data_IF_073350621763
#
_entry.id   IF_073350621763
#
_cell.length_a   1.000
_cell.length_b   1.000
_cell.length_c   1.000
_cell.angle_alpha   90.00
_cell.angle_beta   90.00
_cell.angle_gamma   90.00
#
_symmetry.space_group_name_H-M   'P 1'
#
loop_
_entity.id
_entity.type
_entity.pdbx_description
1 polymer ?
#
# COMPACT_ATOMS: atom_id res chain seq x y z
N UNK A 1 -29.97 8.35 -48.23
CA UNK A 1 -30.49 9.68 -49.23
C UNK A 1 -30.56 8.98 -50.25
N UNK A 2 -31.84 10.00 -50.60
CA UNK A 2 -31.73 10.22 -52.28
C UNK A 2 -31.69 11.44 -53.09
N UNK A 3 -31.35 11.20 -54.15
CA UNK A 3 -31.56 12.70 -55.12
C UNK A 3 -32.31 12.46 -56.22
N UNK A 4 -32.81 13.67 -56.34
CA UNK A 4 -33.72 13.71 -57.37
C UNK A 4 -33.20 14.40 -58.95
N UNK A 5 -33.29 13.62 -59.86
CA UNK A 5 -32.16 13.96 -61.20
C UNK A 5 -32.99 13.55 -62.29
N UNK A 6 -33.13 14.72 -63.18
CA UNK A 6 -34.11 14.74 -64.58
C UNK A 6 -35.27 14.64 -63.94
N UNK A 7 -35.87 14.49 -63.00
CA UNK A 7 -36.96 14.16 -62.44
C UNK A 7 -37.49 13.03 -61.87
N UNK A 8 -36.14 11.94 -61.88
CA UNK A 8 -36.64 10.66 -61.26
C UNK A 8 -35.38 10.81 -60.04
N UNK A 9 -36.01 9.69 -58.98
CA UNK A 9 -35.35 9.68 -57.47
C UNK A 9 -34.20 8.08 -57.59
N UNK A 10 -33.08 8.74 -57.43
CA UNK A 10 -31.98 7.69 -57.82
C UNK A 10 -31.41 7.71 -55.64
N UNK A 11 -31.21 6.32 -55.54
CA UNK A 11 -30.94 5.86 -53.58
C UNK A 11 -30.06 4.89 -54.13
N UNK A 12 -29.58 4.58 -55.30
CA UNK A 12 -28.47 3.69 -54.85
C UNK A 12 -27.80 3.98 -55.90
N UNK A 13 -26.10 3.84 -55.10
CA UNK A 13 -24.77 3.95 -56.26
C UNK A 13 -25.14 3.47 -57.93
N UNK A 14 -24.03 4.41 -58.67
CA UNK A 14 -23.81 3.61 -60.08
C UNK A 14 -24.11 5.04 -60.84
N UNK A 15 -23.87 4.50 -62.27
CA UNK A 15 -23.76 5.08 -63.12
C UNK A 15 -24.93 5.25 -63.99
N UNK A 16 -25.92 6.43 -63.94
CA UNK A 16 -26.84 7.00 -64.66
C UNK A 16 -26.62 7.55 -65.84
N UNK A 17 -27.78 7.48 -67.46
CA UNK A 17 -27.22 8.08 -68.26
C UNK A 17 -28.83 8.82 -68.60
N UNK A 18 -28.79 9.96 -69.05
CA UNK A 18 -30.02 10.11 -69.22
C UNK A 18 -30.17 11.30 -70.74
N UNK A 19 -30.78 11.23 -71.72
CA UNK A 19 -30.77 11.95 -73.10
C UNK A 19 -31.58 12.42 -73.08
N UNK A 20 -31.33 13.77 -73.77
CA UNK A 20 -32.16 14.95 -73.80
C UNK A 20 -31.45 15.53 -75.21
N UNK A 21 -31.78 16.44 -75.62
CA UNK A 21 -31.99 17.35 -76.83
C UNK A 21 -30.99 18.70 -76.44
N UNK A 22 -30.54 18.76 -77.01
CA UNK A 22 -29.86 20.19 -76.58
C UNK A 22 -30.38 21.03 -77.72
N UNK A 23 -30.13 22.39 -77.11
CA UNK A 23 -30.55 23.66 -77.62
C UNK A 23 -30.19 23.84 -78.99
N UNK A 24 -29.02 23.17 -79.91
CA UNK A 24 -29.18 22.88 -80.92
C UNK A 24 -30.32 22.18 -81.86
N UNK A 25 -31.03 21.25 -81.17
CA UNK A 25 -31.80 20.52 -81.80
C UNK A 25 -31.09 18.54 -81.71
N UNK A 26 -29.70 18.45 -81.57
CA UNK A 26 -28.99 17.52 -81.53
C UNK A 26 -28.79 16.67 -79.91
N UNK A 27 -28.73 15.47 -79.92
CA UNK A 27 -29.13 14.47 -78.95
C UNK A 27 -28.06 14.78 -78.03
N UNK A 28 -28.12 15.40 -76.78
CA UNK A 28 -27.37 15.34 -75.51
C UNK A 28 -27.45 14.42 -74.50
N UNK A 29 -26.35 13.84 -74.40
CA UNK A 29 -26.13 12.42 -72.89
C UNK A 29 -25.61 12.99 -71.92
N UNK A 30 -26.77 12.79 -71.20
CA UNK A 30 -26.12 13.65 -69.50
C UNK A 30 -25.93 12.37 -68.99
N UNK A 31 -24.88 12.33 -67.99
CA UNK A 31 -24.36 11.75 -67.19
C UNK A 31 -24.44 11.68 -65.46
N UNK A 32 -24.92 10.43 -64.35
CA UNK A 32 -24.99 11.06 -63.27
C UNK A 32 -23.72 10.00 -62.66
N UNK A 33 -23.11 10.42 -62.27
CA UNK A 33 -22.43 9.51 -60.90
C UNK A 33 -22.94 9.23 -59.43
N UNK A 34 -23.72 8.38 -59.07
CA UNK A 34 -23.77 8.28 -58.21
C UNK A 34 -23.59 7.15 -56.92
N UNK A 35 -22.36 8.27 -55.77
CA UNK A 35 -21.87 7.70 -54.75
C UNK A 35 -22.97 7.66 -53.54
N UNK A 36 -23.23 6.71 -53.03
CA UNK A 36 -23.80 6.66 -51.69
C UNK A 36 -22.24 5.98 -50.81
N UNK A 37 -22.51 7.55 -49.69
CA UNK A 37 -21.69 7.23 -48.38
C UNK A 37 -22.44 6.88 -47.16
N UNK A 38 -21.85 5.44 -46.69
CA UNK A 38 -22.43 4.78 -45.57
C UNK A 38 -22.07 5.36 -44.42
N UNK A 39 -22.73 5.97 -43.40
CA UNK A 39 -22.29 6.01 -42.04
C UNK A 39 -22.00 4.95 -41.11
N UNK A 40 -21.05 4.69 -40.36
CA UNK A 40 -20.03 3.39 -39.98
C UNK A 40 -20.65 3.94 -38.08
N UNK A 41 -21.01 2.67 -37.42
CA UNK A 41 -20.53 2.85 -36.39
C UNK A 41 -19.22 2.19 -35.18
N UNK A 42 -18.56 2.36 -34.41
CA UNK A 42 -17.48 1.55 -34.08
C UNK A 42 -17.52 1.87 -32.91
N UNK A 43 -17.89 0.39 -32.14
CA UNK A 43 -17.66 0.22 -30.52
C UNK A 43 -16.66 0.27 -30.14
N UNK A 44 -15.50 0.44 -29.05
CA UNK A 44 -14.87 0.48 -28.14
C UNK A 44 -15.13 -0.04 -26.74
N UNK A 45 -14.42 -0.60 -25.78
CA UNK A 45 -14.74 -1.23 -24.70
C UNK A 45 -13.32 -1.41 -24.23
N UNK A 46 -13.17 -0.18 -22.98
CA UNK A 46 -12.09 -0.62 -22.23
C UNK A 46 -11.97 -0.43 -20.57
N UNK A 47 -11.21 -1.08 -19.83
CA UNK A 47 -10.98 -1.03 -18.76
C UNK A 47 -9.37 -0.66 -18.23
N UNK A 48 -9.62 0.35 -17.61
CA UNK A 48 -8.30 0.87 -17.06
C UNK A 48 -7.84 1.65 -16.25
N UNK A 49 -7.09 2.33 -15.45
CA UNK A 49 -7.03 3.04 -13.74
C UNK A 49 -7.24 4.07 -14.37
N UNK A 50 -7.49 4.92 -12.80
CA UNK A 50 -7.33 6.34 -12.64
C UNK A 50 -8.20 7.00 -14.13
N UNK A 51 -7.26 7.32 -15.27
CA UNK A 51 -7.86 7.78 -16.38
C UNK A 51 -7.61 7.01 -17.35
N UNK A 52 -8.33 7.93 -18.64
CA UNK A 52 -8.21 7.56 -19.90
C UNK A 52 -8.18 8.26 -21.28
N UNK A 53 -6.88 8.18 -22.23
CA UNK A 53 -6.90 9.79 -22.57
C UNK A 53 -7.34 9.20 -24.22
N UNK A 54 -8.74 9.55 -24.88
CA UNK A 54 -9.65 9.07 -25.84
C UNK A 54 -9.81 10.69 -27.02
N UNK A 55 -9.54 10.42 -28.27
CA UNK A 55 -9.81 11.44 -29.02
C UNK A 55 -9.04 12.92 -28.53
N UNK A 56 -8.16 12.91 -27.93
CA UNK A 56 -7.48 14.24 -27.21
C UNK A 56 -8.29 14.52 -26.09
N UNK A 57 -9.38 14.05 -25.36
CA UNK A 57 -9.82 14.10 -24.24
C UNK A 57 -9.37 13.45 -23.19
N UNK A 58 -9.59 13.47 -21.99
CA UNK A 58 -9.00 12.73 -20.34
C UNK A 58 -10.57 12.83 -20.31
N UNK A 59 -10.58 11.32 -19.72
CA UNK A 59 -11.39 11.00 -19.16
C UNK A 59 -11.46 10.50 -17.66
N UNK A 60 -11.96 10.66 -16.72
CA UNK A 60 -12.03 9.66 -15.63
C UNK A 60 -12.93 9.62 -14.74
N UNK A 61 -13.83 8.99 -15.47
CA UNK A 61 -15.19 8.33 -14.92
C UNK A 61 -15.42 7.57 -16.08
N UNK A 62 -15.87 6.58 -15.54
CA UNK A 62 -16.37 5.37 -15.75
C UNK A 62 -18.03 6.00 -17.33
N UNK A 63 -18.00 5.30 -18.06
CA UNK A 63 -19.10 6.16 -19.21
C UNK A 63 -19.33 5.15 -20.18
N UNK A 64 -20.17 5.95 -21.25
CA UNK A 64 -20.19 5.52 -22.71
C UNK A 64 -20.35 7.26 -23.25
N UNK A 65 -19.02 7.28 -24.06
CA UNK A 65 -18.71 8.70 -24.44
C UNK A 65 -18.39 8.70 -26.17
N UNK A 66 -19.14 9.35 -26.62
CA UNK A 66 -19.38 9.64 -28.67
C UNK A 66 -18.51 10.49 -29.09
N UNK A 67 -18.10 10.16 -30.14
CA UNK A 67 -17.20 11.68 -31.11
C UNK A 67 -18.08 11.07 -32.53
N UNK A 68 -18.60 11.84 -33.52
CA UNK A 68 -18.55 11.96 -34.96
C UNK A 68 -17.21 12.25 -35.10
N UNK A 69 -16.64 11.94 -36.71
CA UNK A 69 -15.86 12.17 -37.24
C UNK A 69 -16.14 12.39 -39.07
N UNK A 70 -16.23 13.66 -39.42
CA UNK A 70 -16.48 13.92 -40.49
C UNK A 70 -15.64 13.27 -42.06
N UNK A 71 -16.35 12.53 -42.40
CA UNK A 71 -15.19 11.69 -43.79
C UNK A 71 -15.40 12.76 -45.16
N UNK A 72 -15.18 14.33 -45.19
CA UNK A 72 -15.65 15.16 -46.07
C UNK A 72 -16.52 15.03 -47.22
N UNK A 73 -17.46 13.63 -46.99
CA UNK A 73 -18.58 13.20 -48.31
C UNK A 73 -19.53 13.23 -47.23
N UNK A 74 -20.21 14.36 -46.04
CA UNK A 74 -21.48 14.22 -45.69
C UNK A 74 -22.21 13.14 -44.87
N UNK A 75 -21.45 12.31 -44.69
CA UNK A 75 -21.84 10.72 -43.73
C UNK A 75 -20.73 10.42 -42.94
N UNK A 76 -21.17 10.91 -41.59
CA UNK A 76 -20.29 10.91 -40.52
C UNK A 76 -20.51 9.48 -40.20
N UNK A 77 -18.97 9.06 -38.92
CA UNK A 77 -19.00 8.03 -38.47
C UNK A 77 -18.71 8.21 -37.48
N UNK A 78 -19.67 7.29 -36.83
CA UNK A 78 -19.53 7.54 -35.32
C UNK A 78 -19.04 6.35 -34.23
N UNK A 79 -18.46 7.18 -33.40
CA UNK A 79 -17.27 6.30 -32.61
C UNK A 79 -17.68 6.11 -31.37
N UNK A 80 -17.80 5.39 -30.51
CA UNK A 80 -18.36 4.86 -29.04
C UNK A 80 -17.84 4.31 -28.18
N UNK A 81 -17.24 4.70 -26.89
CA UNK A 81 -16.53 4.27 -26.20
C UNK A 81 -16.95 3.64 -25.21
N UNK A 82 -17.11 2.40 -24.54
CA UNK A 82 -17.65 1.94 -23.19
C UNK A 82 -16.39 1.98 -22.57
N UNK A 83 -16.34 2.98 -21.57
CA UNK A 83 -15.11 2.85 -20.55
C UNK A 83 -15.73 2.59 -19.27
N UNK A 84 -14.66 1.65 -18.64
CA UNK A 84 -14.55 1.77 -17.37
C UNK A 84 -13.58 2.19 -16.44
N UNK A 85 -13.29 2.79 -15.79
CA UNK A 85 -12.63 3.34 -14.80
C UNK A 85 -12.28 3.05 -13.64
N UNK A 86 -11.18 2.04 -13.49
CA UNK A 86 -11.10 1.74 -11.93
C UNK A 86 -9.92 2.40 -11.29
N UNK A 87 -10.05 2.80 -10.09
CA UNK A 87 -9.19 3.39 -9.54
C UNK A 87 -8.18 2.98 -8.38
N UNK A 88 -7.01 3.20 -8.32
CA UNK A 88 -6.28 3.32 -7.40
C UNK A 88 -6.53 3.43 -5.84
N UNK A 89 -5.77 2.84 -5.02
CA UNK A 89 -5.60 2.94 -3.46
C UNK A 89 -4.65 2.99 -3.24
N UNK A 90 -5.20 3.78 -1.65
CA UNK A 90 -4.18 4.27 -0.85
C UNK A 90 -4.42 3.83 0.28
N UNK A 91 -3.31 3.55 1.36
CA UNK A 91 -4.06 3.00 2.69
C UNK A 91 -2.30 3.28 3.35
N UNK A 92 -3.00 3.88 4.43
CA UNK A 92 -1.71 3.96 5.41
C UNK A 92 -2.10 3.24 6.91
N UNK A 93 -1.15 2.70 7.54
CA UNK A 93 -0.83 1.70 8.57
C UNK A 93 0.01 2.40 9.82
N UNK A 94 -0.33 2.38 11.01
CA UNK A 94 0.68 3.48 11.77
C UNK A 94 1.12 1.71 13.03
N UNK A 95 2.13 1.40 13.09
CA UNK A 95 2.48 0.21 14.18
C UNK A 95 3.50 0.34 14.85
N UNK A 96 3.40 0.35 16.36
CA UNK A 96 4.17 0.38 16.88
C UNK A 96 4.99 -0.89 17.41
N UNK A 97 6.19 -0.73 17.89
CA UNK A 97 6.89 -1.99 17.60
C UNK A 97 8.14 -1.94 19.11
N UNK A 98 8.90 -3.49 19.50
CA UNK A 98 9.95 -3.22 19.99
C UNK A 98 11.08 -3.97 18.98
N UNK A 99 10.98 -5.28 18.67
CA UNK A 99 11.63 -5.52 17.63
C UNK A 99 11.64 -5.35 15.99
N UNK A 100 12.58 -6.28 15.74
CA UNK A 100 12.33 -5.83 13.76
C UNK A 100 10.61 -6.37 13.49
N UNK A 101 10.48 -5.69 12.20
CA UNK A 101 9.08 -5.71 12.03
C UNK A 101 9.01 -6.30 10.58
N UNK A 102 8.45 -7.65 10.34
CA UNK A 102 8.12 -8.10 8.97
C UNK A 102 6.99 -7.44 8.33
N UNK A 103 7.71 -6.76 7.28
CA UNK A 103 6.10 -5.93 6.11
C UNK A 103 6.35 -5.93 4.73
N UNK A 104 5.46 -6.50 4.04
CA UNK A 104 5.96 -6.01 2.92
C UNK A 104 7.12 -7.68 1.58
N UNK A 105 7.18 -8.60 2.09
CA UNK A 105 8.58 -9.19 2.28
C UNK A 105 9.58 -8.75 2.76
N UNK A 106 10.10 -7.86 3.75
CA UNK A 106 10.91 -7.62 4.27
C UNK A 106 10.89 -7.25 5.71
N UNK A 107 12.21 -7.14 6.28
CA UNK A 107 12.32 -7.09 7.78
C UNK A 107 12.85 -5.56 7.78
N UNK A 108 11.98 -4.76 8.87
CA UNK A 108 12.77 -3.04 9.15
C UNK A 108 12.76 -3.32 10.45
N UNK A 109 14.14 -3.11 10.80
CA UNK A 109 14.60 -2.45 12.53
C UNK A 109 14.96 -1.20 12.59
N UNK A 110 14.57 -0.37 11.74
CA UNK A 110 13.87 1.26 12.19
C UNK A 110 13.50 1.85 11.75
N UNK A 111 12.85 2.89 12.73
CA UNK A 111 11.49 4.03 12.51
C UNK A 111 11.56 4.31 11.73
N UNK A 112 10.47 4.32 10.78
CA UNK A 112 10.36 5.15 9.90
C UNK A 112 9.09 5.32 8.81
N UNK A 113 8.98 5.96 7.56
CA UNK A 113 7.80 5.93 6.41
C UNK A 113 8.07 4.85 5.53
N UNK A 114 7.37 3.59 5.52
CA UNK A 114 7.72 2.74 4.28
C UNK A 114 6.71 2.71 3.34
N UNK A 115 7.08 2.75 2.19
CA UNK A 115 5.55 2.36 1.03
C UNK A 115 5.99 0.93 0.53
N UNK A 116 4.86 0.68 0.45
CA UNK A 116 4.17 -0.56 -0.60
C UNK A 116 3.75 -0.65 -2.14
N UNK A 117 4.37 -0.73 -3.28
CA UNK A 117 3.23 -1.00 -4.11
C UNK A 117 2.86 -2.26 -4.75
N UNK A 118 1.52 -2.46 -4.11
CA UNK A 118 0.34 -3.43 -4.42
C UNK A 118 -0.72 -3.30 -5.50
N UNK A 119 -1.27 -4.39 -6.07
CA UNK A 119 -2.58 -4.20 -6.92
C UNK A 119 -3.71 -4.54 -6.29
N UNK A 120 -3.77 -3.90 -6.61
CA UNK A 120 -5.70 -4.01 -5.64
C UNK A 120 -6.32 -5.12 -5.88
N UNK A 121 -7.95 -4.72 -5.48
CA UNK A 121 -8.74 -6.44 -6.69
C UNK A 121 -9.51 -6.03 -7.81
N UNK A 122 -9.07 -4.53 -8.36
CA UNK A 122 -9.65 -4.31 -9.06
C UNK A 122 -8.63 -4.16 -10.43
N UNK A 123 -7.31 -4.56 -9.92
CA UNK A 123 -6.29 -4.58 -10.98
C UNK A 123 -5.66 -3.47 -11.13
N UNK A 124 -5.99 -2.35 -10.37
CA UNK A 124 -5.20 -1.05 -10.54
C UNK A 124 -4.05 -0.68 -8.97
N UNK A 125 -3.55 -0.05 -9.10
CA UNK A 125 -2.04 0.23 -8.41
C UNK A 125 -2.60 0.55 -6.97
N UNK A 126 -2.26 -0.17 -5.66
CA UNK A 126 -2.46 0.43 -4.53
C UNK A 126 -1.02 0.47 -3.78
N UNK A 127 -0.97 1.83 -3.18
CA UNK A 127 -0.23 2.39 -2.53
C UNK A 127 -0.23 2.26 -0.53
N UNK A 128 0.75 1.35 -0.47
CA UNK A 128 0.30 1.28 1.50
C UNK A 128 1.39 1.78 1.90
N UNK A 129 1.14 2.72 3.08
CA UNK A 129 2.01 3.55 3.87
C UNK A 129 2.26 2.94 5.01
N UNK A 130 3.33 2.74 5.13
CA UNK A 130 3.68 1.89 6.58
C UNK A 130 4.23 3.12 7.95
N UNK A 131 3.70 3.64 8.52
CA UNK A 131 5.16 4.90 9.69
C UNK A 131 4.96 3.32 10.77
N UNK A 132 6.41 3.22 10.46
CA UNK A 132 6.90 2.28 11.79
C UNK A 132 7.89 3.32 12.85
N UNK A 133 7.24 2.72 13.91
CA UNK A 133 8.24 3.34 15.10
C UNK A 133 8.26 1.80 16.15
N UNK A 134 9.96 2.08 15.95
CA UNK A 134 10.52 1.02 16.56
C UNK A 134 11.27 1.52 17.97
N UNK A 135 10.58 1.18 19.25
CA UNK A 135 11.07 1.71 20.43
C UNK A 135 12.06 0.53 20.95
N UNK A 136 13.36 1.54 21.14
CA UNK A 136 14.67 0.53 21.06
C UNK A 136 14.86 0.18 23.42
N UNK A 137 14.50 -0.73 23.40
CA UNK A 137 14.42 -1.26 24.41
C UNK A 137 16.11 -1.47 24.94
N UNK A 138 16.33 -0.76 26.45
CA UNK A 138 17.44 -0.34 26.63
C UNK A 138 17.50 -1.16 28.18
N UNK A 139 17.44 -2.57 28.08
CA UNK A 139 18.18 -3.23 29.10
C UNK A 139 19.32 -3.75 29.86
N UNK A 140 19.75 -2.83 30.27
CA UNK A 140 20.91 -3.47 31.10
C UNK A 140 21.01 -3.61 32.40
N UNK A 141 21.59 -5.02 32.34
CA UNK A 141 21.85 -6.00 33.76
C UNK A 141 23.12 -6.09 33.87
N UNK A 142 23.84 -5.48 34.86
CA UNK A 142 25.59 -5.83 35.35
C UNK A 142 25.12 -7.31 35.83
N UNK A 143 26.17 -7.59 35.28
CA UNK A 143 26.88 -9.30 34.85
C UNK A 143 27.50 -9.84 36.96
N UNK A 144 28.00 -8.58 37.47
CA UNK A 144 28.52 -8.70 38.89
C UNK A 144 28.22 -7.08 39.91
N UNK A 145 28.22 -7.41 41.03
CA UNK A 145 27.91 -6.57 41.85
C UNK A 145 28.53 -6.72 43.06
N UNK A 146 28.72 -5.70 44.28
CA UNK A 146 29.66 -5.96 45.64
C UNK A 146 28.79 -5.14 46.56
N UNK A 147 27.88 -6.03 47.07
CA UNK A 147 26.89 -5.23 48.41
C UNK A 147 28.02 -5.08 49.50
N UNK A 148 29.18 -4.06 49.53
CA UNK A 148 29.67 -4.01 50.86
C UNK A 148 29.49 -2.78 51.29
N UNK A 149 28.91 -1.92 51.08
CA UNK A 149 27.75 -0.30 51.41
C UNK A 149 29.17 0.95 51.37
N UNK A 150 30.06 0.52 49.55
CA UNK A 150 31.17 1.89 49.90
C UNK A 150 30.05 2.87 48.85
N UNK A 151 29.05 2.33 48.38
CA UNK A 151 28.10 3.01 47.65
C UNK A 151 28.74 3.26 46.32
N UNK A 152 29.20 2.15 45.91
CA UNK A 152 29.86 2.04 44.07
C UNK A 152 29.17 -0.14 44.17
N UNK A 153 28.36 0.26 43.01
CA UNK A 153 27.81 -1.14 42.77
C UNK A 153 27.32 -2.41 43.88
N UNK A 154 26.85 -1.49 44.88
CA UNK A 154 26.08 -2.09 45.92
C UNK A 154 24.48 -3.21 45.73
N UNK A 155 24.08 -2.30 44.26
CA UNK A 155 22.96 -3.18 43.96
C UNK A 155 22.96 -3.46 43.40
N UNK A 156 22.28 -4.85 42.36
CA UNK A 156 22.11 -5.18 41.25
C UNK A 156 20.65 -4.63 40.61
N UNK A 157 20.64 -3.43 40.28
CA UNK A 157 19.69 -3.02 39.47
C UNK A 157 19.74 -2.94 37.90
N UNK A 158 18.26 -2.89 37.24
CA UNK A 158 18.12 -2.90 35.55
C UNK A 158 17.95 -1.25 35.67
N UNK A 159 18.86 -1.00 34.36
CA UNK A 159 18.45 0.65 33.96
C UNK A 159 17.66 0.21 32.72
N UNK A 160 16.26 0.37 32.84
CA UNK A 160 15.03 0.03 31.64
C UNK A 160 14.52 1.33 31.17
N UNK A 161 14.66 1.44 29.82
CA UNK A 161 14.14 2.12 29.06
C UNK A 161 12.68 1.70 28.42
N UNK A 162 11.36 2.16 27.87
CA UNK A 162 10.61 2.29 27.04
C UNK A 162 9.97 0.66 27.66
N UNK A 163 9.93 0.10 28.55
CA UNK A 163 8.95 -1.39 29.59
C UNK A 163 7.88 -0.78 30.21
N UNK A 164 7.60 -2.05 30.09
CA UNK A 164 5.97 -2.05 31.08
C UNK A 164 5.92 -3.10 31.62
N UNK A 165 5.10 -3.04 32.49
CA UNK A 165 4.93 -4.41 33.83
C UNK A 165 6.19 -5.38 33.94
N UNK A 166 7.46 -4.29 34.12
CA UNK A 166 8.63 -4.87 34.95
C UNK A 166 8.09 -5.78 36.10
N UNK A 167 8.65 -7.31 35.47
CA UNK A 167 9.31 -7.81 37.40
C UNK A 167 10.41 -8.96 36.68
N UNK A 168 11.35 -8.09 37.73
CA UNK A 168 12.48 -9.42 38.05
C UNK A 168 12.56 -10.25 39.22
N UNK A 169 12.86 -11.20 39.09
CA UNK A 169 13.11 -12.36 39.81
C UNK A 169 14.68 -13.01 39.51
N UNK A 170 14.86 -13.36 41.19
CA UNK A 170 16.59 -13.73 41.73
C UNK A 170 16.37 -14.81 42.52
N UNK A 171 17.32 -15.99 41.55
CA UNK A 171 17.38 -17.10 42.25
C UNK A 171 18.48 -17.67 42.61
N UNK A 172 18.98 -18.41 43.39
CA UNK A 172 19.94 -18.95 44.09
C UNK A 172 20.08 -20.35 43.34
N UNK A 173 21.57 -20.86 43.52
CA UNK A 173 21.45 -22.16 42.72
C UNK A 173 20.73 -23.41 42.90
N UNK A 174 19.40 -23.55 43.80
CA UNK A 174 19.29 -24.97 44.38
C UNK A 174 17.62 -24.48 43.97
N UNK A 175 17.28 -22.93 42.88
CA UNK A 175 16.24 -22.37 42.48
C UNK A 175 15.17 -21.74 43.30
N UNK A 176 15.92 -21.77 44.45
CA UNK A 176 14.82 -20.80 45.59
C UNK A 176 14.95 -19.39 45.09
N UNK A 177 13.87 -18.60 45.40
CA UNK A 177 13.68 -17.29 44.89
C UNK A 177 14.31 -16.04 46.04
N UNK A 178 15.29 -15.70 45.81
CA UNK A 178 15.98 -14.64 46.72
C UNK A 178 15.36 -13.17 46.59
N UNK A 179 14.92 -12.64 45.51
CA UNK A 179 14.77 -11.23 45.54
C UNK A 179 13.52 -11.66 44.37
N UNK A 180 12.61 -10.66 44.20
CA UNK A 180 11.95 -10.12 43.11
C UNK A 180 11.15 -8.70 43.40
N UNK A 181 10.91 -8.04 42.50
CA UNK A 181 10.63 -6.63 42.43
C UNK A 181 9.91 -6.54 40.81
N UNK A 182 8.74 -5.48 41.00
CA UNK A 182 8.04 -5.25 39.92
C UNK A 182 8.35 -3.78 39.72
N UNK A 183 9.39 -3.32 40.43
CA UNK A 183 9.53 -1.78 40.61
C UNK A 183 11.16 -2.05 39.99
N UNK A 184 11.50 -1.11 38.39
CA UNK A 184 12.78 -1.14 38.02
C UNK A 184 13.76 -0.40 38.49
N UNK A 185 13.08 0.80 39.29
CA UNK A 185 14.05 0.85 40.42
C UNK A 185 14.83 1.02 41.44
N UNK A 186 14.17 -0.60 42.10
CA UNK A 186 14.48 -1.41 43.62
C UNK A 186 15.34 -2.33 43.10
N UNK A 187 16.31 -2.34 43.40
CA UNK A 187 17.87 -3.16 42.96
C UNK A 187 17.99 -4.16 44.17
N UNK A 188 18.17 -5.32 43.97
CA UNK A 188 18.74 -6.18 44.84
C UNK A 188 20.21 -5.80 45.54
N UNK A 189 20.16 -5.81 46.66
CA UNK A 189 21.04 -5.42 47.20
C UNK A 189 22.43 -6.78 48.15
N UNK A 190 21.73 -7.74 47.66
CA UNK A 190 22.60 -8.80 47.47
C UNK A 190 21.80 -9.56 49.35
N UNK A 191 20.78 -9.18 49.79
CA UNK A 191 20.58 -9.48 51.06
C UNK A 191 18.86 -10.99 50.77
N UNK A 192 18.81 -11.77 51.32
CA UNK A 192 18.07 -12.73 51.87
C UNK A 192 17.37 -12.84 53.07
N UNK A 193 16.10 -12.91 53.46
CA UNK A 193 15.74 -13.20 54.88
C UNK A 193 16.27 -12.29 55.72
N UNK A 194 16.55 -10.65 55.59
CA UNK A 194 17.51 -9.92 56.05
C UNK A 194 18.87 -10.39 56.49
N UNK A 195 19.36 -11.53 55.95
CA UNK A 195 21.11 -11.76 55.62
C UNK A 195 21.71 -11.58 54.62
N UNK A 196 22.95 -11.23 54.32
CA UNK A 196 23.54 -11.09 53.16
C UNK A 196 24.07 -12.93 52.53
N UNK A 197 23.63 -12.85 51.79
CA UNK A 197 23.86 -14.02 50.63
C UNK A 197 25.22 -14.38 50.60
N UNK A 198 25.42 -15.49 50.38
CA UNK A 198 26.70 -16.06 50.10
C UNK A 198 27.41 -15.83 48.37
N UNK A 199 28.58 -15.03 48.78
CA UNK A 199 29.49 -15.06 47.43
C UNK A 199 28.84 -16.31 46.37
N UNK A 200 28.76 -15.83 44.90
CA UNK A 200 28.37 -16.74 43.88
C UNK A 200 27.61 -16.13 42.94
N UNK A 201 26.88 -17.52 41.87
CA UNK A 201 26.19 -16.96 40.88
C UNK A 201 24.74 -17.38 41.45
N UNK A 202 23.76 -16.04 40.88
CA UNK A 202 22.50 -16.09 41.10
C UNK A 202 21.73 -15.97 39.45
N UNK A 203 20.82 -16.94 39.22
CA UNK A 203 20.25 -16.76 38.11
C UNK A 203 19.12 -15.60 38.49
N UNK A 204 19.05 -14.72 37.08
CA UNK A 204 17.86 -14.32 37.00
C UNK A 204 17.02 -14.30 36.15
N UNK A 205 15.67 -13.83 36.02
CA UNK A 205 14.52 -13.53 35.07
C UNK A 205 13.83 -12.63 35.11
N UNK A 206 14.04 -11.16 34.07
CA UNK A 206 13.48 -10.34 33.70
C UNK A 206 12.25 -10.44 32.57
N UNK A 207 10.81 -10.15 33.31
CA UNK A 207 10.00 -9.94 31.99
C UNK A 207 9.39 -8.53 32.38
N UNK A 208 8.54 -8.54 30.76
CA UNK A 208 8.49 -7.25 30.80
C UNK A 208 7.35 -7.48 29.82
N UNK A 209 6.82 -6.08 29.25
CA UNK A 209 5.96 -5.38 27.82
C UNK A 209 6.34 -4.67 27.31
N UNK A 210 6.66 -4.66 26.12
CA UNK A 210 7.17 -3.64 25.38
C UNK A 210 5.80 -3.44 24.21
N UNK A 211 5.44 -1.80 23.87
CA UNK A 211 4.35 -2.24 22.65
C UNK A 211 2.84 -3.07 22.79
N UNK A 212 2.77 -3.38 24.37
CA UNK A 212 1.78 -4.58 24.44
C UNK A 212 2.13 -6.13 24.02
N UNK A 213 3.62 -6.33 23.76
CA UNK A 213 4.28 -7.65 23.34
C UNK A 213 4.96 -8.13 24.66
N UNK A 214 5.19 -9.09 25.58
CA UNK A 214 5.25 -9.61 26.34
C UNK A 214 6.88 -10.39 26.01
N UNK A 215 7.86 -10.27 26.61
CA UNK A 215 9.41 -10.78 26.78
C UNK A 215 9.73 -10.96 28.23
N UNK A 216 10.20 -12.12 28.29
CA UNK A 216 11.31 -12.55 28.94
C UNK A 216 12.80 -12.34 28.51
N UNK A 217 13.61 -12.16 29.62
CA UNK A 217 14.98 -12.04 29.43
C UNK A 217 15.19 -12.71 30.84
N UNK A 218 16.46 -13.54 30.08
CA UNK A 218 17.02 -14.60 31.59
C UNK A 218 18.71 -14.31 31.03
N UNK A 219 19.11 -14.77 32.89
CA UNK A 219 20.66 -14.44 32.58
C UNK A 219 21.02 -14.86 34.35
N UNK A 220 22.59 -14.54 34.43
CA UNK A 220 22.86 -14.44 35.87
C UNK A 220 23.84 -13.41 36.17
N UNK A 221 24.03 -13.19 37.39
CA UNK A 221 24.62 -12.44 38.36
C UNK A 221 25.83 -12.86 39.41
N UNK A 222 26.47 -12.02 39.11
CA UNK A 222 27.81 -12.81 40.46
C UNK A 222 27.74 -12.01 41.51
N UNK A 223 27.87 -12.12 43.03
CA UNK A 223 27.97 -11.54 43.94
C UNK A 223 29.54 -11.78 44.28
N UNK A 224 30.29 -10.38 44.58
CA UNK A 224 31.11 -10.66 45.35
C UNK A 224 31.60 -9.78 46.64
N UNK A 225 32.43 -10.01 47.21
CA UNK A 225 32.34 -8.98 48.67
C UNK A 225 33.77 -8.96 48.86
#
# INVERSE_FOLDING_TARGET
SSIIWNGNVYNQQGNYSYLTIGSNNCDSLAKLNLFTAVSSTTNYTVSTCDQYIWNNNVYNESGTYSYTSGNGNDCDSLYVLNLIINNSSFATDSITTCNDFYWGGKIYNQSGNYNLTAINSVGCDSIINLNLEINEVNTYLPNTFTPNNDNLNDQFASFDYNIENYEIYIFNRIGEEVFYSNDSFMGWNGTFKNEIVQDGIYAWRLKYTCSGEYNEILGYVTILK
#
